data_IF_366828352979
#
_entry.id   IF_366828352979
#
_cell.length_a   1.000
_cell.length_b   1.000
_cell.length_c   1.000
_cell.angle_alpha   90.00
_cell.angle_beta   90.00
_cell.angle_gamma   90.00
#
_symmetry.space_group_name_H-M   'P 1'
#
loop_
_entity.id
_entity.type
_entity.pdbx_description
1 polymer ?
#
# COMPACT_ATOMS: atom_id res chain seq x y z
N UNK A 1 -2.54 56.28 31.62
CA UNK A 1 -2.09 57.67 32.68
C UNK A 1 -3.43 57.35 33.99
N UNK A 2 -3.17 57.10 35.23
CA UNK A 2 -4.51 57.56 36.23
C UNK A 2 -5.70 57.19 36.12
N UNK A 3 -5.66 55.71 37.31
CA UNK A 3 -5.52 55.60 38.24
C UNK A 3 -7.23 56.14 39.27
N UNK A 4 -7.92 55.17 39.07
CA UNK A 4 -8.07 54.27 40.46
C UNK A 4 -8.98 54.29 41.30
N UNK A 5 -9.66 53.42 42.32
CA UNK A 5 -9.17 52.77 43.01
C UNK A 5 -10.78 52.06 43.86
N UNK A 6 -10.33 50.62 44.39
CA UNK A 6 -10.95 50.12 45.86
C UNK A 6 -12.63 50.43 46.24
N UNK A 7 -13.25 49.45 46.64
CA UNK A 7 -12.62 48.36 47.91
C UNK A 7 -13.98 47.59 48.38
N UNK A 8 -13.49 46.23 48.17
CA UNK A 8 -14.31 45.30 48.95
C UNK A 8 -15.19 45.13 49.64
N UNK A 9 -16.33 44.14 50.00
CA UNK A 9 -16.39 43.36 50.95
C UNK A 9 -17.00 42.10 50.72
N UNK A 10 -16.53 41.13 51.69
CA UNK A 10 -16.21 39.69 52.02
C UNK A 10 -17.84 39.19 52.62
N UNK A 11 -18.70 38.11 51.91
CA UNK A 11 -19.22 37.02 52.78
C UNK A 11 -18.82 35.84 52.40
N UNK A 12 -18.41 35.14 53.28
CA UNK A 12 -18.31 33.54 53.18
C UNK A 12 -19.34 32.69 53.60
N UNK A 13 -20.06 31.59 53.04
CA UNK A 13 -20.45 30.52 53.32
C UNK A 13 -20.64 29.84 52.68
N UNK A 14 -19.80 28.56 52.43
CA UNK A 14 -19.98 27.07 52.58
C UNK A 14 -20.62 26.40 52.64
N UNK A 15 -19.95 25.12 52.02
CA UNK A 15 -20.96 23.73 52.22
C UNK A 15 -21.85 23.15 50.72
N UNK A 16 -20.56 21.98 50.59
CA UNK A 16 -21.11 20.27 49.99
C UNK A 16 -21.73 20.21 48.75
N UNK A 17 -20.22 19.67 48.16
CA UNK A 17 -20.42 19.21 47.02
C UNK A 17 -20.83 17.45 47.05
N UNK A 18 -21.15 17.31 45.89
CA UNK A 18 -20.79 15.90 45.73
C UNK A 18 -21.70 15.01 45.45
N UNK A 19 -22.57 13.75 44.91
CA UNK A 19 -22.71 12.98 44.48
C UNK A 19 -22.67 12.24 43.25
N UNK A 20 -21.81 11.68 42.79
CA UNK A 20 -22.38 10.85 41.31
C UNK A 20 -23.47 9.24 41.62
N UNK A 21 -24.39 8.84 40.75
CA UNK A 21 -24.76 7.95 41.20
C UNK A 21 -23.97 6.49 40.85
N UNK A 22 -24.03 5.48 42.02
CA UNK A 22 -23.61 3.87 42.10
C UNK A 22 -24.90 3.01 41.73
N UNK A 23 -24.56 2.14 41.85
CA UNK A 23 -26.15 1.11 41.15
C UNK A 23 -26.13 0.08 42.61
N UNK A 24 -27.23 -0.93 42.53
CA UNK A 24 -27.62 -1.46 43.65
C UNK A 24 -28.65 -2.43 42.51
N UNK A 25 -28.94 -3.68 43.35
CA UNK A 25 -28.10 -4.78 43.73
C UNK A 25 -28.74 -6.37 43.26
N UNK A 26 -28.23 -7.37 42.80
CA UNK A 26 -27.78 -8.43 43.91
C UNK A 26 -28.92 -9.34 44.84
N UNK A 27 -28.88 -10.75 44.91
CA UNK A 27 -28.10 -11.97 44.23
C UNK A 27 -28.86 -13.01 45.44
N UNK A 28 -28.04 -14.35 45.15
CA UNK A 28 -28.42 -15.35 45.84
C UNK A 28 -28.44 -17.13 44.99
N UNK A 29 -27.94 -17.72 45.17
CA UNK A 29 -26.64 -18.53 45.83
C UNK A 29 -25.78 -19.74 45.10
N UNK A 30 -25.01 -19.82 44.95
CA UNK A 30 -24.45 -21.11 45.23
C UNK A 30 -24.02 -22.24 45.63
N UNK A 31 -24.06 -23.39 44.84
CA UNK A 31 -22.90 -24.53 45.23
C UNK A 31 -22.33 -25.97 44.48
N UNK A 32 -20.59 -26.27 44.66
CA UNK A 32 -20.26 -27.07 43.95
C UNK A 32 -21.01 -28.70 43.85
N UNK A 33 -20.25 -29.30 43.14
CA UNK A 33 -19.13 -30.55 42.89
C UNK A 33 -19.06 -31.06 41.63
N UNK A 34 -18.06 -31.54 41.18
CA UNK A 34 -17.88 -33.00 39.91
C UNK A 34 -17.52 -33.88 41.49
N UNK A 35 -17.41 -35.66 40.62
CA UNK A 35 -15.84 -35.90 39.89
C UNK A 35 -16.56 -36.96 39.17
N UNK A 36 -15.58 -37.42 38.12
CA UNK A 36 -14.89 -38.44 37.51
C UNK A 36 -16.33 -39.04 36.86
N UNK A 37 -16.08 -39.41 35.08
CA UNK A 37 -14.62 -39.83 34.36
C UNK A 37 -15.31 -41.05 33.78
N UNK A 38 -14.88 -41.02 32.46
CA UNK A 38 -14.50 -42.43 31.79
C UNK A 38 -14.62 -42.06 30.35
N UNK A 39 -13.61 -43.25 30.08
CA UNK A 39 -13.02 -42.48 28.50
C UNK A 39 -13.80 -43.48 27.32
N UNK A 40 -13.92 -42.87 25.98
CA UNK A 40 -14.28 -43.85 25.11
C UNK A 40 -13.18 -43.42 24.08
N UNK A 41 -12.59 -43.95 23.42
CA UNK A 41 -11.53 -43.66 21.92
C UNK A 41 -12.64 -43.42 21.22
N UNK A 42 -12.32 -42.84 20.65
CA UNK A 42 -12.89 -42.62 18.73
C UNK A 42 -11.49 -42.17 17.97
N UNK A 43 -11.25 -43.03 17.47
CA UNK A 43 -10.26 -43.05 16.10
C UNK A 43 -10.80 -42.02 14.51
N UNK A 44 -9.81 -41.67 14.21
CA UNK A 44 -10.14 -41.34 12.65
C UNK A 44 -10.21 -39.72 12.05
N UNK A 45 -9.60 -39.73 11.63
CA UNK A 45 -9.48 -38.41 10.80
C UNK A 45 -8.06 -37.56 11.04
N UNK A 46 -7.05 -37.88 11.14
CA UNK A 46 -5.71 -37.76 10.85
C UNK A 46 -5.32 -36.48 9.13
N UNK A 47 -6.23 -36.24 8.47
CA UNK A 47 -6.25 -35.50 7.49
C UNK A 47 -4.82 -35.24 6.90
N UNK A 48 -3.93 -36.10 6.11
CA UNK A 48 -3.10 -36.35 6.04
C UNK A 48 -3.28 -35.21 4.47
N UNK A 49 -2.56 -34.26 4.23
CA UNK A 49 -2.99 -32.99 3.09
C UNK A 49 -2.14 -33.97 2.12
N UNK A 50 -2.20 -34.73 1.16
CA UNK A 50 -2.16 -35.58 0.12
C UNK A 50 -0.91 -34.37 -0.50
N UNK A 51 0.08 -34.52 -0.97
CA UNK A 51 1.15 -33.58 -1.79
C UNK A 51 0.78 -33.27 -3.11
N UNK A 52 -0.74 -33.57 -3.80
CA UNK A 52 -1.14 -32.50 -4.68
C UNK A 52 -2.45 -32.23 -4.72
N UNK A 53 -2.59 -31.60 -3.34
CA UNK A 53 -3.67 -30.59 -3.21
C UNK A 53 -3.59 -29.13 -3.82
N UNK A 54 -4.11 -28.79 -5.16
CA UNK A 54 -3.19 -27.84 -5.65
C UNK A 54 -4.06 -26.41 -5.08
N UNK A 55 -4.12 -25.44 -4.23
CA UNK A 55 -4.96 -24.74 -3.52
C UNK A 55 -5.83 -24.13 -4.25
N UNK A 56 -6.98 -24.53 -3.94
CA UNK A 56 -7.92 -23.28 -5.50
C UNK A 56 -8.32 -22.35 -4.47
N UNK A 57 -8.52 -21.00 -5.33
CA UNK A 57 -8.44 -20.18 -4.92
C UNK A 57 -10.21 -19.81 -4.57
N UNK A 58 -10.07 -19.31 -3.14
CA UNK A 58 -11.13 -19.07 -2.59
C UNK A 58 -12.86 -18.60 -2.66
N UNK A 59 -13.75 -18.80 -3.65
CA UNK A 59 -14.46 -18.84 -4.22
C UNK A 59 -15.75 -18.12 -3.59
N UNK A 60 -16.00 -18.70 -2.21
CA UNK A 60 -16.65 -18.42 -1.09
C UNK A 60 -16.45 -16.71 -0.56
N UNK A 61 -14.63 -16.82 0.03
CA UNK A 61 -14.80 -15.31 0.42
C UNK A 61 -14.61 -14.09 -0.94
N UNK A 62 -14.05 -15.10 -2.06
CA UNK A 62 -14.43 -13.60 -2.97
C UNK A 62 -15.77 -13.16 -3.02
N UNK A 63 -17.35 -14.34 -3.28
CA UNK A 63 -17.95 -13.50 -3.38
C UNK A 63 -18.77 -12.70 -2.18
N UNK A 64 -18.13 -12.86 -0.78
CA UNK A 64 -18.59 -12.26 0.55
C UNK A 64 -17.58 -11.17 0.33
N UNK A 65 -16.52 -10.92 -0.67
CA UNK A 65 -15.77 -9.87 -0.40
C UNK A 65 -16.25 -8.93 -1.34
N UNK A 66 -17.20 -9.09 -2.60
CA UNK A 66 -17.45 -8.35 -3.88
C UNK A 66 -18.69 -7.52 -3.19
N UNK A 67 -19.75 -8.52 -2.24
CA UNK A 67 -20.69 -8.05 -1.88
C UNK A 67 -20.42 -7.32 -0.78
N UNK A 68 -19.52 -7.37 0.02
CA UNK A 68 -19.27 -5.97 1.13
C UNK A 68 -18.52 -4.82 -0.12
N UNK A 69 -17.65 -4.94 -1.13
CA UNK A 69 -17.09 -4.01 -1.68
C UNK A 69 -18.28 -3.13 -2.18
N UNK A 70 -19.26 -3.67 -2.65
CA UNK A 70 -20.08 -2.73 -3.38
C UNK A 70 -21.34 -2.34 -2.49
N UNK A 71 -21.34 -2.57 -0.97
CA UNK A 71 -22.00 -2.26 -0.24
C UNK A 71 -22.34 -0.40 0.62
N UNK A 72 -23.38 -0.25 0.05
CA UNK A 72 -23.49 1.65 0.68
C UNK A 72 -23.34 1.62 2.10
N UNK A 73 -23.39 0.79 2.88
CA UNK A 73 -22.80 0.89 4.13
C UNK A 73 -21.66 -0.28 4.10
N UNK A 74 -20.27 0.29 3.80
CA UNK A 74 -19.34 -0.22 3.49
C UNK A 74 -18.40 -0.74 5.26
N UNK A 75 -17.94 -2.10 5.20
CA UNK A 75 -17.34 -2.43 6.49
C UNK A 75 -16.55 -3.22 5.95
N UNK A 76 -15.08 -2.85 6.93
CA UNK A 76 -13.45 -3.18 6.15
C UNK A 76 -13.18 -4.45 6.32
N UNK A 77 -13.22 -5.09 5.60
CA UNK A 77 -12.57 -6.23 5.65
C UNK A 77 -11.55 -6.66 5.55
N UNK A 78 -10.89 -6.28 6.59
CA UNK A 78 -9.14 -6.05 6.83
C UNK A 78 -9.05 -6.75 8.04
N UNK A 79 -9.71 -7.46 9.16
CA UNK A 79 -9.06 -8.02 10.18
C UNK A 79 -8.69 -9.38 9.76
N UNK A 80 -7.89 -10.32 10.99
CA UNK A 80 -7.54 -11.56 10.38
C UNK A 80 -8.73 -12.33 9.84
N UNK A 81 -7.94 -13.23 9.09
CA UNK A 81 -8.71 -14.71 8.32
C UNK A 81 -9.65 -14.06 7.91
N UNK A 82 -10.15 -13.06 7.37
CA UNK A 82 -10.95 -12.57 6.69
C UNK A 82 -10.87 -12.21 5.43
N UNK A 83 -11.82 -11.94 4.82
CA UNK A 83 -11.85 -12.34 3.10
C UNK A 83 -10.64 -11.62 2.08
N UNK A 84 -10.13 -10.09 2.82
CA UNK A 84 -9.20 -9.90 1.79
C UNK A 84 -7.96 -10.14 1.97
N UNK A 85 -7.80 -10.65 3.36
CA UNK A 85 -6.49 -11.06 3.40
C UNK A 85 -6.33 -13.01 3.37
N UNK A 86 -7.22 -13.11 3.19
CA UNK A 86 -7.31 -14.85 2.92
C UNK A 86 -7.68 -14.90 1.08
N UNK A 87 -7.58 -13.86 0.30
CA UNK A 87 -7.91 -13.87 -1.18
C UNK A 87 -6.47 -13.76 -1.17
N UNK A 88 -5.75 -12.79 -0.39
CA UNK A 88 -4.44 -11.87 -0.98
C UNK A 88 -3.39 -13.19 -0.65
N UNK A 89 -3.50 -13.79 0.33
CA UNK A 89 -2.70 -15.02 0.47
C UNK A 89 -2.98 -16.02 -0.36
N UNK A 90 -3.74 -16.63 -0.88
CA UNK A 90 -4.49 -17.59 -1.78
C UNK A 90 -3.82 -17.15 -2.93
N UNK A 91 -3.60 -16.07 -3.72
CA UNK A 91 -3.40 -15.82 -4.96
C UNK A 91 -2.19 -15.47 -4.68
N UNK A 92 -1.27 -15.31 -3.67
CA UNK A 92 0.42 -15.51 -3.69
C UNK A 92 0.56 -17.07 -3.72
N UNK A 93 0.20 -17.78 -3.10
CA UNK A 93 0.60 -19.06 -3.17
C UNK A 93 0.08 -20.03 -4.97
N UNK A 94 -0.72 -19.13 -5.52
CA UNK A 94 -1.19 -19.63 -6.91
C UNK A 94 -0.14 -19.02 -7.40
N UNK A 95 0.40 -18.07 -7.30
CA UNK A 95 1.37 -16.96 -7.80
C UNK A 95 2.69 -17.93 -7.78
N UNK A 96 3.05 -18.47 -6.55
CA UNK A 96 4.41 -18.96 -6.53
C UNK A 96 4.48 -20.71 -7.32
N UNK A 97 3.02 -20.86 -7.98
CA UNK A 97 3.09 -22.23 -8.95
C UNK A 97 2.77 -22.07 -10.08
N UNK A 98 2.55 -20.51 -10.49
CA UNK A 98 1.87 -20.09 -12.20
C UNK A 98 0.34 -20.53 -12.06
N UNK A 99 -0.27 -21.32 -10.57
CA UNK A 99 -2.02 -21.65 -11.44
C UNK A 99 -2.56 -20.14 -11.49
N UNK A 100 -2.10 -18.80 -11.09
CA UNK A 100 -3.02 -18.25 -10.68
C UNK A 100 -3.53 -17.84 -12.12
N UNK A 101 -2.83 -17.65 -13.16
CA UNK A 101 -3.09 -17.72 -14.85
C UNK A 101 -4.10 -17.99 -15.35
N UNK A 102 -4.55 -19.55 -15.04
CA UNK A 102 -5.57 -20.50 -15.14
C UNK A 102 -7.10 -20.10 -13.90
N UNK A 103 -6.90 -19.63 -13.10
CA UNK A 103 -7.51 -19.58 -12.55
C UNK A 103 -8.49 -17.85 -12.49
N UNK A 104 -9.74 -17.75 -13.58
CA UNK A 104 -10.09 -16.59 -13.46
C UNK A 104 -10.42 -16.36 -12.64
N UNK A 105 -11.04 -16.36 -11.40
CA UNK A 105 -11.37 -16.03 -10.40
C UNK A 105 -10.17 -15.16 -9.43
N UNK A 106 -9.37 -15.61 -9.41
CA UNK A 106 -8.13 -15.02 -9.30
C UNK A 106 -7.83 -13.83 -10.02
N UNK A 107 -7.61 -13.55 -11.32
CA UNK A 107 -7.56 -12.54 -12.24
C UNK A 107 -8.57 -11.76 -11.98
N UNK A 108 -9.70 -12.03 -12.20
CA UNK A 108 -11.07 -10.97 -11.79
C UNK A 108 -10.80 -10.06 -10.29
N UNK A 109 -10.16 -11.17 -9.24
CA UNK A 109 -9.54 -10.11 -7.80
C UNK A 109 -8.63 -9.49 -8.24
N UNK A 110 -7.67 -9.68 -9.28
CA UNK A 110 -6.68 -8.64 -9.93
C UNK A 110 -7.24 -7.46 -10.21
N UNK A 111 -8.10 -7.61 -11.21
CA UNK A 111 -8.49 -6.68 -12.28
C UNK A 111 -9.72 -5.72 -11.54
N UNK A 112 -10.17 -6.05 -10.39
CA UNK A 112 -11.51 -5.44 -9.68
C UNK A 112 -11.31 -5.93 -8.19
N UNK A 113 -11.35 -6.54 -7.64
CA UNK A 113 -11.09 -7.07 -6.36
C UNK A 113 -10.58 -6.11 -5.69
N UNK A 114 -8.92 -6.35 -5.66
CA UNK A 114 -7.99 -5.29 -5.42
C UNK A 114 -8.36 -3.76 -5.53
N UNK A 115 -7.95 -3.74 -6.55
CA UNK A 115 -8.12 -2.40 -6.56
C UNK A 115 -9.76 -1.40 -6.03
N UNK A 116 -10.67 -1.87 -6.11
CA UNK A 116 -11.91 -1.37 -5.43
C UNK A 116 -11.56 -1.23 -3.87
N UNK A 117 -11.22 -2.40 -2.92
CA UNK A 117 -10.59 -3.06 -2.34
C UNK A 117 -9.63 -2.09 -1.47
N UNK A 118 -8.62 -1.65 -2.12
CA UNK A 118 -7.39 -0.81 -1.63
C UNK A 118 -7.93 0.64 -2.09
N UNK A 119 -8.38 1.30 -2.97
CA UNK A 119 -9.04 2.25 -2.69
C UNK A 119 -10.04 2.68 -1.96
N UNK A 120 -10.88 1.98 -1.31
CA UNK A 120 -11.89 2.63 -0.32
C UNK A 120 -11.14 2.39 0.84
N UNK A 121 -10.14 1.18 1.06
CA UNK A 121 -9.54 1.43 2.62
C UNK A 121 -8.45 2.48 2.69
N UNK A 122 -7.69 2.37 1.68
CA UNK A 122 -6.50 3.83 2.04
C UNK A 122 -7.02 5.49 1.31
N UNK A 123 -7.90 5.50 0.98
CA UNK A 123 -8.56 6.75 0.69
C UNK A 123 -9.43 7.51 1.27
N UNK A 124 -10.81 6.22 2.83
CA UNK A 124 -11.65 6.56 2.68
C UNK A 124 -11.62 7.67 3.88
N UNK A 125 -13.09 8.61 4.61
CA UNK A 125 -12.66 9.50 5.39
C UNK A 125 -12.69 8.56 6.61
N UNK A 126 -13.75 7.45 6.92
CA UNK A 126 -13.02 6.75 7.96
C UNK A 126 -12.01 6.10 8.50
N UNK A 127 -11.41 6.45 8.07
CA UNK A 127 -9.93 6.09 7.89
C UNK A 127 -8.98 6.78 9.49
N UNK A 128 -10.08 7.50 9.88
CA UNK A 128 -10.08 8.80 11.00
C UNK A 128 -10.73 7.70 12.33
N UNK A 129 -11.68 7.29 12.39
CA UNK A 129 -12.66 6.85 13.03
C UNK A 129 -11.96 5.21 13.49
N UNK A 130 -11.23 4.83 12.81
CA UNK A 130 -10.52 3.42 13.31
C UNK A 130 -9.77 3.13 14.33
N UNK A 131 -10.04 2.18 14.65
CA UNK A 131 -8.84 1.95 16.21
C UNK A 131 -7.25 1.43 15.45
N UNK A 132 -6.57 1.87 16.30
CA UNK A 132 -5.10 1.21 15.78
C UNK A 132 -5.27 -0.10 15.54
N UNK A 133 -5.56 -0.81 15.95
CA UNK A 133 -5.19 -2.55 15.62
C UNK A 133 -6.31 -2.75 14.24
N UNK A 134 -7.08 -1.90 13.75
CA UNK A 134 -7.28 -2.06 12.44
C UNK A 134 -6.52 -1.05 11.23
N UNK A 135 -5.78 -0.15 11.69
CA UNK A 135 -4.55 0.06 10.97
C UNK A 135 -3.19 -0.77 10.89
N UNK A 136 -3.12 -1.66 11.62
CA UNK A 136 -1.86 -2.71 11.80
C UNK A 136 -2.61 -3.62 10.69
N UNK A 137 -4.04 -4.10 10.84
CA UNK A 137 -4.40 -4.74 10.19
C UNK A 137 -4.10 -5.08 8.37
N UNK A 138 -4.63 -3.01 7.71
CA UNK A 138 -4.68 -2.80 7.19
C UNK A 138 -3.00 -2.66 6.52
N UNK A 139 -1.82 -2.34 6.88
CA UNK A 139 -0.63 -2.13 6.96
C UNK A 139 0.02 -3.71 6.57
N UNK A 140 -0.82 -4.72 7.28
CA UNK A 140 -0.27 -6.15 6.74
C UNK A 140 -1.26 -6.52 5.95
N UNK A 141 -2.29 -6.23 5.74
CA UNK A 141 -2.29 -6.39 4.07
C UNK A 141 -1.64 -5.26 2.81
N UNK A 142 -1.17 -4.37 3.06
CA UNK A 142 -0.01 -3.77 1.71
C UNK A 142 0.83 -4.66 1.81
N UNK A 143 1.51 -4.93 3.08
CA UNK A 143 2.61 -5.80 2.98
C UNK A 143 2.42 -6.86 2.00
N UNK A 144 1.49 -8.32 2.23
CA UNK A 144 0.89 -8.46 1.27
C UNK A 144 0.33 -8.46 -0.23
N UNK A 145 0.20 -7.39 -0.23
CA UNK A 145 0.23 -6.96 -1.53
C UNK A 145 1.42 -6.62 -2.42
N UNK A 146 2.08 -5.86 -1.74
CA UNK A 146 3.43 -5.71 -2.12
C UNK A 146 4.49 -6.84 -2.16
N UNK A 147 3.95 -7.74 -1.80
CA UNK A 147 5.06 -9.64 -2.02
C UNK A 147 3.42 -9.99 -3.18
N UNK A 148 2.81 -9.80 -3.65
CA UNK A 148 2.04 -10.51 -4.66
C UNK A 148 2.56 -9.55 -5.55
N UNK A 149 2.63 -8.26 -5.75
CA UNK A 149 2.93 -7.31 -6.80
C UNK A 149 4.54 -7.52 -7.16
N UNK A 150 5.32 -7.94 -6.54
CA UNK A 150 6.69 -8.50 -6.85
C UNK A 150 6.66 -9.86 -7.74
N UNK A 151 6.12 -10.77 -7.17
CA UNK A 151 5.54 -12.51 -7.78
C UNK A 151 5.25 -11.85 -9.24
N UNK A 152 4.26 -11.24 -9.06
CA UNK A 152 3.72 -10.60 -10.84
C UNK A 152 4.31 -9.41 -11.53
N UNK A 153 5.53 -9.26 -11.42
CA UNK A 153 6.54 -8.01 -11.80
C UNK A 153 6.89 -8.54 -13.23
N UNK A 154 7.44 -9.67 -13.65
CA UNK A 154 7.41 -10.42 -14.51
C UNK A 154 6.26 -10.15 -15.59
N UNK A 155 5.14 -9.86 -15.10
CA UNK A 155 4.37 -10.20 -16.26
C UNK A 155 3.24 -8.65 -16.14
N UNK A 156 2.57 -8.39 -17.40
CA UNK A 156 2.17 -7.33 -17.74
C UNK A 156 0.47 -7.39 -17.18
N UNK A 157 0.16 -7.23 -15.55
CA UNK A 157 -0.43 -6.94 -15.03
C UNK A 157 -1.00 -5.98 -14.34
N UNK A 158 -0.99 -4.67 -15.30
CA UNK A 158 -1.70 -3.19 -15.20
C UNK A 158 -2.42 -2.93 -13.72
N UNK A 159 -3.87 -3.62 -13.26
CA UNK A 159 -4.39 -2.90 -12.24
C UNK A 159 -3.52 -3.96 -11.11
N UNK A 160 -2.26 -4.52 -10.70
CA UNK A 160 -1.79 -4.86 -9.86
C UNK A 160 -0.59 -3.50 -9.50
N UNK A 161 -0.37 -3.09 -10.69
CA UNK A 161 0.32 -1.74 -11.11
C UNK A 161 -0.26 -0.63 -10.00
N UNK A 162 -1.25 -0.52 -10.77
CA UNK A 162 -2.03 0.26 -10.24
C UNK A 162 -2.15 0.55 -8.44
N UNK A 163 -2.70 -0.70 -8.46
CA UNK A 163 -3.00 -0.91 -6.81
C UNK A 163 -1.62 -0.45 -5.83
N UNK A 164 -0.28 -0.78 -6.58
CA UNK A 164 0.95 -0.65 -5.99
C UNK A 164 0.74 0.54 -5.99
N UNK A 165 0.83 1.72 -6.96
CA UNK A 165 0.52 3.40 -6.54
C UNK A 165 -0.48 3.42 -5.90
N UNK A 166 -1.60 3.23 -5.53
CA UNK A 166 -2.10 3.87 -4.24
C UNK A 166 -1.65 3.07 -3.06
N UNK A 167 -1.11 2.11 -2.84
CA UNK A 167 -0.38 1.69 -2.25
C UNK A 167 0.84 2.65 -1.42
N UNK A 168 2.03 2.89 -2.62
CA UNK A 168 2.87 3.76 -2.05
C UNK A 168 2.42 5.35 -1.99
N UNK A 169 1.62 5.79 -2.91
CA UNK A 169 0.96 7.46 -2.44
C UNK A 169 1.05 7.73 -1.46
N UNK A 170 1.97 9.09 -1.05
CA UNK A 170 1.98 9.16 0.29
C UNK A 170 0.93 10.61 0.45
N UNK A 171 0.18 10.62 -0.36
CA UNK A 171 -0.58 11.30 -0.29
C UNK A 171 -1.99 11.12 0.01
N UNK A 172 -2.37 9.39 0.52
CA UNK A 172 -3.40 9.11 0.71
C UNK A 172 -3.55 9.46 1.56
N UNK A 173 -5.20 9.00 2.27
CA UNK A 173 -5.62 9.24 3.91
C UNK A 173 -4.97 8.24 4.47
N UNK A 174 -5.07 7.25 4.45
CA UNK A 174 -4.38 6.27 5.47
C UNK A 174 -2.92 6.99 6.04
N UNK A 175 -1.93 7.01 5.08
CA UNK A 175 -0.55 6.99 5.13
C UNK A 175 -0.64 8.89 5.58
N UNK A 176 -1.29 9.75 5.39
CA UNK A 176 -1.52 10.82 5.93
C UNK A 176 -2.12 11.14 7.76
N UNK A 177 -2.92 10.16 7.86
CA UNK A 177 -3.34 10.12 8.74
C UNK A 177 -2.44 9.75 10.38
N UNK A 178 -1.42 8.09 9.49
CA UNK A 178 -0.19 7.66 10.49
C UNK A 178 0.90 8.51 9.86
N UNK A 179 1.10 9.64 9.53
CA UNK A 179 2.18 10.06 9.08
C UNK A 179 3.23 10.43 10.00
N UNK A 180 3.13 10.14 11.33
CA UNK A 180 4.06 10.50 12.70
C UNK A 180 4.67 8.42 13.15
N UNK A 181 3.95 7.53 12.33
CA UNK A 181 4.79 6.26 12.66
C UNK A 181 6.22 6.37 11.59
N UNK A 182 6.58 5.25 13.18
CA UNK A 182 8.18 4.67 13.04
C UNK A 182 8.22 3.98 12.04
N UNK A 183 9.38 4.04 11.09
CA UNK A 183 9.99 3.06 10.61
C UNK A 183 10.47 1.93 11.48
N UNK A 184 9.97 0.65 10.79
CA UNK A 184 10.36 -0.40 11.98
C UNK A 184 12.11 -1.08 11.39
N UNK A 185 11.89 -1.10 9.45
CA UNK A 185 12.70 -1.35 8.89
C UNK A 185 14.15 -0.21 8.88
N UNK A 186 13.84 1.50 9.61
CA UNK A 186 15.05 2.22 9.29
C UNK A 186 14.77 2.77 10.77
N UNK A 187 14.81 2.80 11.81
CA UNK A 187 14.40 3.23 13.21
C UNK A 187 15.14 4.56 13.36
N UNK A 188 14.45 5.35 14.49
CA UNK A 188 15.28 6.56 14.36
C UNK A 188 16.35 6.70 15.30
N UNK A 189 17.27 6.99 14.96
CA UNK A 189 18.79 6.67 15.58
C UNK A 189 19.65 5.77 14.86
N UNK A 190 18.81 4.79 13.99
CA UNK A 190 19.42 3.45 13.61
C UNK A 190 21.07 4.21 12.21
N UNK A 191 22.22 3.60 12.34
CA UNK A 191 23.08 3.94 11.88
C UNK A 191 23.55 3.35 10.36
N UNK A 192 22.17 2.54 9.96
CA UNK A 192 22.27 1.56 8.88
C UNK A 192 22.55 2.19 7.88
N UNK A 193 23.43 2.15 6.96
CA UNK A 193 24.01 2.77 5.69
C UNK A 193 22.98 3.04 4.09
N UNK A 194 23.30 4.02 3.70
CA UNK A 194 21.90 3.86 2.84
C UNK A 194 22.16 2.76 1.34
N UNK A 195 23.23 2.20 1.57
CA UNK A 195 23.25 1.27 0.26
C UNK A 195 22.54 -0.18 1.12
N UNK A 196 22.19 -0.48 2.18
CA UNK A 196 21.72 -1.60 2.83
C UNK A 196 20.03 -1.09 3.02
N UNK A 197 19.56 -0.22 2.66
CA UNK A 197 18.16 -0.10 2.31
C UNK A 197 18.20 1.09 1.02
N UNK A 198 16.40 0.95 0.77
CA UNK A 198 15.87 0.90 0.06
C UNK A 198 15.45 2.58 -0.28
N UNK A 199 14.93 2.42 1.19
CA UNK A 199 14.21 4.16 1.38
C UNK A 199 14.09 4.49 2.76
N UNK A 200 14.01 5.85 2.81
CA UNK A 200 13.94 6.40 4.18
C UNK A 200 12.94 7.19 4.71
N UNK A 201 12.70 8.30 5.76
CA UNK A 201 11.93 9.44 6.18
C UNK A 201 12.40 10.30 5.62
N UNK A 202 12.42 11.49 5.15
CA UNK A 202 12.31 12.58 4.42
C UNK A 202 12.24 13.07 5.90
N UNK A 203 12.07 13.39 6.74
CA UNK A 203 11.97 14.36 7.68
C UNK A 203 11.73 13.23 9.25
N UNK A 204 12.96 12.85 9.44
CA UNK A 204 12.69 12.01 11.14
C UNK A 204 12.40 12.46 12.08
N UNK A 205 11.72 14.51 12.22
CA UNK A 205 11.06 14.38 13.36
C UNK A 205 9.95 15.01 13.05
N UNK A 206 9.39 14.85 12.04
CA UNK A 206 7.41 15.22 11.27
C UNK A 206 7.55 14.49 10.11
N UNK A 207 6.13 13.78 10.18
CA UNK A 207 5.68 13.24 8.61
C UNK A 207 6.71 12.21 8.33
N UNK A 208 6.92 11.38 9.02
CA UNK A 208 8.05 10.34 9.00
C UNK A 208 7.73 9.13 7.83
N UNK A 209 6.54 8.91 8.07
CA UNK A 209 5.42 7.83 7.35
C UNK A 209 6.30 6.60 7.17
N UNK A 210 6.89 6.18 8.63
CA UNK A 210 7.75 4.75 8.91
C UNK A 210 6.88 3.30 7.92
N UNK A 211 5.68 3.05 8.02
CA UNK A 211 4.67 2.01 7.21
C UNK A 211 5.07 2.27 5.89
N UNK A 212 4.91 3.78 4.86
CA UNK A 212 5.35 3.75 3.71
C UNK A 212 7.05 3.42 3.44
N UNK A 213 7.59 4.27 4.13
CA UNK A 213 8.82 3.42 3.98
C UNK A 213 9.47 2.08 4.41
N UNK A 214 8.38 1.30 5.08
CA UNK A 214 9.02 0.06 5.42
C UNK A 214 8.46 -1.23 4.28
N UNK A 215 7.07 -0.17 3.81
CA UNK A 215 6.20 -0.85 2.04
C UNK A 215 7.42 -0.97 1.16
N UNK A 216 8.14 0.28 0.82
CA UNK A 216 9.07 0.56 -0.24
C UNK A 216 10.23 -0.37 0.03
N UNK A 217 10.88 -0.44 1.38
CA UNK A 217 11.95 -1.32 2.20
C UNK A 217 11.18 -2.71 1.67
N UNK A 218 10.40 -3.58 2.05
CA UNK A 218 9.72 -4.77 1.54
C UNK A 218 9.95 -4.67 0.19
N UNK A 219 9.55 -3.59 -0.67
CA UNK A 219 9.51 -3.98 -2.29
C UNK A 219 10.74 -4.62 -2.45
N UNK A 220 11.58 -3.46 -2.18
CA UNK A 220 13.68 -4.28 -2.49
C UNK A 220 14.28 -5.03 -2.25
N UNK A 221 13.64 -5.64 -0.98
CA UNK A 221 14.23 -6.52 0.08
C UNK A 221 13.93 -7.99 -0.57
N UNK A 222 12.61 -8.25 -1.69
CA UNK A 222 12.31 -9.25 -2.60
C UNK A 222 12.97 -8.85 -3.52
N UNK A 223 13.25 -7.99 -3.83
CA UNK A 223 14.26 -7.85 -5.25
C UNK A 223 13.34 -7.11 -6.40
N UNK A 224 12.31 -6.60 -5.76
CA UNK A 224 10.99 -5.61 -6.66
C UNK A 224 11.91 -4.82 -7.39
N UNK A 225 13.03 -3.98 -7.07
CA UNK A 225 14.06 -2.98 -8.55
C UNK A 225 14.44 -3.81 -9.17
N UNK A 226 15.32 -4.84 -8.68
CA UNK A 226 15.78 -5.25 -9.55
C UNK A 226 14.85 -6.20 -10.69
N UNK A 227 14.27 -6.83 -10.39
CA UNK A 227 13.37 -7.20 -11.22
C UNK A 227 12.32 -6.05 -12.36
N UNK A 228 12.06 -4.77 -11.30
CA UNK A 228 12.12 -4.15 -12.18
C UNK A 228 12.92 -3.27 -13.15
N UNK A 229 14.13 -2.88 -13.10
CA UNK A 229 15.26 -2.61 -13.67
C UNK A 229 15.21 -3.79 -14.86
N UNK A 230 15.01 -4.99 -14.52
CA UNK A 230 15.23 -6.38 -15.83
C UNK A 230 13.99 -6.14 -16.87
N UNK A 231 12.84 -5.57 -16.53
CA UNK A 231 11.80 -5.70 -17.53
C UNK A 231 12.37 -4.17 -18.56
N UNK A 232 12.93 -3.32 -17.98
CA UNK A 232 13.40 -2.68 -19.30
C UNK A 232 14.72 -2.88 -19.92
N UNK A 233 15.57 -3.79 -18.99
CA UNK A 233 16.74 -3.88 -20.00
C UNK A 233 16.42 -5.62 -20.71
N UNK A 234 15.51 -6.08 -20.41
CA UNK A 234 15.29 -7.26 -21.64
C UNK A 234 14.48 -7.28 -22.96
N UNK A 235 14.29 -5.83 -23.46
CA UNK A 235 13.94 -5.40 -24.60
C UNK A 235 13.02 -5.95 -25.22
N UNK A 236 11.81 -6.23 -23.99
CA UNK A 236 10.38 -6.83 -24.48
C UNK A 236 9.82 -5.61 -24.75
N UNK A 237 8.72 -5.78 -25.89
CA UNK A 237 8.24 -4.13 -26.41
C UNK A 237 7.18 -4.09 -25.30
N UNK A 238 7.82 -2.74 -24.36
CA UNK A 238 6.69 -2.64 -23.43
C UNK A 238 6.15 -1.51 -24.16
N UNK A 239 4.77 -1.68 -23.64
CA UNK A 239 3.22 -0.39 -24.20
C UNK A 239 3.72 0.65 -23.00
N UNK A 240 3.49 2.12 -23.61
CA UNK A 240 3.19 3.09 -22.38
C UNK A 240 2.31 3.19 -21.22
N UNK A 241 1.32 2.81 -21.66
CA UNK A 241 0.63 2.40 -20.58
C UNK A 241 1.08 1.62 -19.52
N UNK A 242 2.00 0.70 -19.78
CA UNK A 242 2.66 -0.66 -19.41
C UNK A 242 4.02 0.48 -18.29
N UNK A 243 4.59 1.55 -19.72
CA UNK A 243 5.83 1.94 -18.35
C UNK A 243 5.11 2.73 -17.90
N UNK A 244 4.10 3.71 -17.75
CA UNK A 244 3.62 4.32 -16.90
C UNK A 244 2.96 3.76 -15.92
N UNK A 245 2.60 2.38 -15.97
CA UNK A 245 2.00 1.41 -14.46
C UNK A 245 3.56 1.21 -13.81
N UNK A 246 4.83 1.12 -13.99
CA UNK A 246 5.74 0.47 -13.78
C UNK A 246 6.70 1.63 -12.58
N UNK A 247 6.44 2.42 -13.60
CA UNK A 247 7.45 4.07 -12.89
C UNK A 247 6.78 4.63 -11.76
N UNK A 248 5.54 5.25 -12.28
CA UNK A 248 4.65 5.50 -11.70
C UNK A 248 4.03 5.75 -9.92
N UNK A 249 4.26 4.50 -9.04
CA UNK A 249 4.78 3.86 -7.86
C UNK A 249 5.65 4.81 -7.25
N UNK A 250 6.93 4.75 -8.15
CA UNK A 250 8.59 5.65 -7.55
C UNK A 250 8.40 6.57 -7.79
N UNK A 251 7.83 7.07 -8.63
CA UNK A 251 7.67 8.42 -9.36
C UNK A 251 6.87 9.49 -8.01
N UNK A 252 5.87 8.72 -7.45
CA UNK A 252 5.26 9.53 -6.49
C UNK A 252 5.67 8.89 -4.99
N UNK A 253 6.92 8.33 -4.93
CA UNK A 253 7.45 8.39 -3.52
C UNK A 253 9.39 8.39 -3.76
N UNK A 254 9.53 9.38 -4.72
CA UNK A 254 11.34 10.00 -5.23
C UNK A 254 11.86 10.41 -3.98
N UNK A 255 10.97 10.86 -3.42
CA UNK A 255 11.77 11.94 -1.94
C UNK A 255 12.31 10.78 -1.04
N UNK A 256 11.87 9.81 -0.77
CA UNK A 256 11.39 9.21 -0.09
C UNK A 256 13.20 7.27 -0.31
N UNK A 257 12.96 7.71 -1.67
CA UNK A 257 14.01 6.99 -1.91
C UNK A 257 15.41 7.13 -1.75
N UNK A 258 16.81 6.18 -1.19
CA UNK A 258 17.87 6.59 -1.14
C UNK A 258 18.46 6.79 -2.54
N UNK A 259 19.45 7.34 -2.41
CA UNK A 259 20.23 8.08 -3.45
C UNK A 259 20.65 7.24 -4.29
N UNK A 260 21.27 5.86 -3.42
CA UNK A 260 21.84 4.69 -3.54
C UNK A 260 20.95 4.04 -5.03
N UNK A 261 19.29 3.36 -4.28
CA UNK A 261 18.62 3.00 -5.09
C UNK A 261 18.15 4.01 -6.22
N UNK A 262 18.29 5.02 -6.51
CA UNK A 262 17.76 5.95 -7.59
C UNK A 262 19.04 5.35 -8.50
N UNK A 263 20.25 5.55 -8.31
CA UNK A 263 21.45 5.32 -8.94
C UNK A 263 21.34 4.19 -9.43
N UNK A 264 21.21 2.83 -8.99
CA UNK A 264 21.22 1.54 -9.40
C UNK A 264 19.94 1.08 -10.56
N UNK A 265 18.95 1.58 -9.73
CA UNK A 265 17.58 1.00 -10.26
C UNK A 265 17.19 1.70 -11.78
N UNK A 266 17.18 3.36 -11.20
CA UNK A 266 16.25 4.41 -11.69
C UNK A 266 16.93 4.35 -12.78
N UNK A 267 18.18 5.36 -12.80
CA UNK A 267 18.88 5.87 -13.63
C UNK A 267 18.71 4.92 -14.60
N UNK A 268 19.22 3.65 -15.08
CA UNK A 268 19.50 3.37 -16.31
C UNK A 268 18.28 3.01 -16.99
N UNK A 269 16.77 3.10 -16.40
CA UNK A 269 15.97 3.19 -16.48
C UNK A 269 15.64 4.15 -17.09
N UNK A 270 15.48 5.49 -16.41
CA UNK A 270 15.31 6.60 -17.17
C UNK A 270 16.52 6.70 -18.54
N UNK A 271 16.98 6.07 -18.96
CA UNK A 271 17.93 6.15 -20.25
C UNK A 271 18.08 5.58 -20.98
N UNK A 272 16.73 4.39 -20.68
CA UNK A 272 15.68 3.80 -21.89
C UNK A 272 14.84 4.01 -21.94
N UNK A 273 13.82 5.09 -21.45
CA UNK A 273 12.75 5.29 -21.61
C UNK A 273 12.74 6.51 -22.93
N UNK A 274 13.18 7.12 -22.80
CA UNK A 274 13.59 8.41 -24.14
C UNK A 274 13.90 7.38 -25.09
N UNK A 275 14.54 6.41 -25.06
CA UNK A 275 14.34 5.71 -26.77
C UNK A 275 13.42 5.02 -26.75
N UNK A 276 13.15 4.40 -25.95
CA UNK A 276 11.75 3.94 -26.28
C UNK A 276 10.37 4.93 -27.15
N UNK A 277 10.40 5.86 -26.24
CA UNK A 277 9.57 7.25 -26.93
C UNK A 277 9.84 7.67 -28.26
N UNK A 278 11.57 8.61 -28.60
CA UNK A 278 11.33 8.19 -29.87
C UNK A 278 11.11 7.37 -30.81
N UNK A 279 11.46 5.96 -30.69
CA UNK A 279 10.95 4.93 -31.38
C UNK A 279 8.97 4.79 -31.83
N UNK A 280 8.48 5.43 -31.32
CA UNK A 280 6.97 5.24 -31.02
C UNK A 280 6.30 5.77 -32.74
N UNK A 281 5.65 4.68 -33.23
CA UNK A 281 5.12 5.22 -34.57
C UNK A 281 4.19 6.12 -34.32
N UNK A 282 3.63 6.64 -35.43
CA UNK A 282 2.47 8.13 -35.31
C UNK A 282 1.46 7.74 -35.06
N UNK A 283 0.90 6.39 -35.52
CA UNK A 283 -0.20 5.49 -35.17
C UNK A 283 -0.14 5.46 -33.62
N UNK A 284 0.76 4.86 -33.01
CA UNK A 284 0.81 4.89 -31.56
C UNK A 284 0.98 6.16 -30.95
N UNK A 285 1.55 7.10 -31.39
CA UNK A 285 1.26 8.47 -30.73
C UNK A 285 0.27 8.97 -31.03
N UNK A 286 -0.90 8.55 -32.32
CA UNK A 286 -2.20 9.42 -32.08
C UNK A 286 -2.91 8.77 -31.01
N UNK A 287 -2.86 7.47 -30.64
CA UNK A 287 -3.61 6.48 -29.83
C UNK A 287 -3.71 6.69 -28.47
N UNK A 288 -2.18 7.52 -27.88
CA UNK A 288 -2.05 7.97 -26.63
C UNK A 288 -2.39 9.55 -26.82
N UNK A 289 -2.71 10.09 -27.78
CA UNK A 289 -2.96 11.66 -28.23
C UNK A 289 -4.46 11.77 -27.76
N UNK A 290 -5.20 10.41 -28.24
CA UNK A 290 -6.41 11.08 -28.78
C UNK A 290 -7.08 10.16 -26.89
N UNK A 291 -6.27 10.08 -26.12
CA UNK A 291 -6.94 9.73 -25.03
C UNK A 291 -7.09 10.88 -23.90
N UNK A 292 -7.82 12.02 -24.25
CA UNK A 292 -7.78 13.43 -23.34
C UNK A 292 -8.66 13.36 -22.07
N UNK A 293 -9.23 12.10 -21.57
CA UNK A 293 -9.96 11.73 -20.41
C UNK A 293 -8.52 11.34 -19.22
N UNK A 294 -7.85 12.43 -18.48
CA UNK A 294 -7.50 12.38 -17.52
C UNK A 294 -6.20 11.72 -16.90
N UNK A 295 -5.26 11.17 -18.02
CA UNK A 295 -3.99 10.04 -18.00
C UNK A 295 -3.71 9.83 -19.19
N UNK A 296 -2.75 11.07 -19.32
CA UNK A 296 -1.69 11.24 -20.45
C UNK A 296 -0.76 10.54 -20.03
N UNK A 297 -0.73 9.31 -20.55
CA UNK A 297 0.17 8.03 -20.03
C UNK A 297 1.47 8.69 -19.88
N UNK A 298 1.96 9.46 -21.48
CA UNK A 298 3.52 10.05 -21.57
C UNK A 298 3.42 11.02 -20.86
N UNK A 299 2.32 12.22 -20.64
CA UNK A 299 3.06 13.04 -19.73
C UNK A 299 3.23 12.37 -18.24
N UNK A 300 2.42 11.68 -17.96
CA UNK A 300 2.99 11.00 -16.58
C UNK A 300 3.89 10.18 -16.44
N UNK A 301 4.46 9.48 -17.76
CA UNK A 301 5.98 9.08 -17.87
C UNK A 301 6.91 10.04 -17.12
N UNK A 302 6.87 11.08 -17.97
CA UNK A 302 7.97 12.15 -17.93
C UNK A 302 7.49 12.90 -17.01
N UNK A 303 6.45 13.27 -16.13
CA UNK A 303 6.47 13.48 -14.67
C UNK A 303 6.92 12.75 -14.24
N UNK A 304 7.11 11.36 -14.00
CA UNK A 304 7.82 10.33 -12.80
C UNK A 304 9.22 10.37 -13.48
N UNK A 305 9.53 10.28 -14.48
CA UNK A 305 11.40 10.43 -14.53
C UNK A 305 11.38 11.25 -13.89
N UNK A 306 10.88 12.49 -14.59
CA UNK A 306 11.83 13.86 -14.03
C UNK A 306 11.83 13.71 -12.27
N UNK A 307 11.20 13.81 -11.86
CA UNK A 307 11.00 13.28 -10.08
C UNK A 307 11.92 12.87 -9.97
N UNK A 308 12.65 11.22 -10.22
CA UNK A 308 13.26 10.52 -10.23
C UNK A 308 14.58 11.09 -10.66
N UNK A 309 14.96 11.92 -11.80
CA UNK A 309 15.60 12.09 -11.81
C UNK A 309 16.35 13.43 -11.33
N UNK A 310 15.54 14.48 -10.61
CA UNK A 310 15.98 15.56 -9.92
C UNK A 310 16.65 15.14 -8.58
N UNK A 311 16.32 13.67 -7.96
CA UNK A 311 17.01 13.26 -6.78
C UNK A 311 18.34 13.62 -7.20
N UNK A 312 18.94 13.21 -8.48
CA UNK A 312 20.22 12.93 -8.70
C UNK A 312 20.85 14.43 -9.22
N UNK A 313 22.02 14.53 -8.52
CA UNK A 313 22.97 16.20 -8.74
C UNK A 313 23.54 15.80 -9.97
N UNK A 314 23.36 16.97 -10.77
CA UNK A 314 24.60 17.05 -12.40
C UNK A 314 23.57 16.42 -13.45
N UNK A 315 22.03 15.75 -13.16
CA UNK A 315 21.18 15.40 -14.03
C UNK A 315 20.37 16.38 -14.54
N UNK A 316 20.67 17.47 -15.06
CA UNK A 316 19.72 18.95 -15.86
C UNK A 316 19.58 18.27 -17.24
N UNK A 317 20.42 17.81 -17.97
CA UNK A 317 20.85 16.84 -19.45
C UNK A 317 19.62 16.76 -19.48
N UNK A 318 19.33 15.14 -19.09
CA UNK A 318 18.77 14.13 -18.36
C UNK A 318 17.16 14.55 -18.28
N UNK A 319 16.65 15.70 -17.34
CA UNK A 319 15.66 16.77 -17.68
C UNK A 319 15.22 17.24 -18.54
N UNK A 320 16.34 18.14 -19.81
CA UNK A 320 16.21 18.86 -20.48
C UNK A 320 15.41 17.78 -21.69
N UNK A 321 15.88 16.63 -22.15
CA UNK A 321 15.75 15.80 -22.65
C UNK A 321 14.34 15.34 -22.75
N UNK A 322 13.58 15.01 -21.41
CA UNK A 322 12.12 14.65 -21.08
C UNK A 322 11.24 15.77 -21.53
N UNK A 323 11.98 16.86 -21.24
CA UNK A 323 10.96 18.25 -21.28
C UNK A 323 10.95 18.80 -23.27
N UNK A 324 12.29 18.14 -23.64
CA UNK A 324 11.66 18.54 -25.12
C UNK A 324 11.00 17.56 -25.70
N UNK A 325 10.89 15.99 -25.51
CA UNK A 325 9.81 15.24 -25.44
C UNK A 325 8.29 15.94 -25.55
N UNK A 326 8.51 15.97 -24.16
CA UNK A 326 6.71 16.83 -24.24
C UNK A 326 6.43 17.82 -24.82
N UNK A 327 7.15 18.42 -25.52
CA UNK A 327 6.86 19.65 -26.10
C UNK A 327 6.56 18.95 -27.81
N UNK A 328 7.37 17.86 -28.16
CA UNK A 328 6.93 16.76 -29.29
C UNK A 328 5.87 16.19 -29.11
N UNK A 329 5.15 16.41 -28.27
CA UNK A 329 3.91 15.48 -28.20
C UNK A 329 2.90 16.62 -28.65
N UNK A 330 3.10 17.55 -27.46
CA UNK A 330 2.23 19.04 -27.55
C UNK A 330 2.33 19.45 -29.04
N UNK A 331 3.06 19.62 -29.71
CA UNK A 331 3.16 20.43 -30.97
C UNK A 331 2.33 19.47 -32.42
#
# INVERSE_FOLDING_TARGET
MTIATRTDSVEENDGGGNQAPTPQPGMSSAKDTSPGGTVHQGEGGGTSCSPNCTCKFPLEKLAILDSKISSSRWVVPVLPEQELECLIKAAIELCKTNSDVESEPCQRFYREGLTVSFTKILTDDAVHSWKYNIHNCIYNNCQKLVELVVLKLGQDVIPLLDVLTMVFNPCNTFHTFNSNQQSVSVPVNSNIPDEEVFARPVDYYKNQRGWLVDLINLFGNMGGFQALLERFQNKSTLTIPLIFALIRPFGQVHEYLTLPTILKYFMPILEIIPEILDNLTDDELKREAKNESKNDAIAGVIKSCKLLAACVPHQEETVKQLEIFRLKIID
#
